data_IF_165820709711
#
_entry.id   IF_165820709711
#
_cell.length_a   1.000
_cell.length_b   1.000
_cell.length_c   1.000
_cell.angle_alpha   90.00
_cell.angle_beta   90.00
_cell.angle_gamma   90.00
#
_symmetry.space_group_name_H-M   'P 1'
#
loop_
_entity.id
_entity.type
_entity.pdbx_description
1 polymer ?
#
# COMPACT_ATOMS: atom_id res chain seq x y z
N UNK A 1 13.85 35.10 43.15
CA UNK A 1 15.50 35.99 42.67
C UNK A 1 15.94 35.32 41.63
N UNK A 2 16.41 36.15 40.51
CA UNK A 2 17.38 35.91 39.48
C UNK A 2 18.71 34.95 39.77
N UNK A 3 19.32 34.62 38.76
CA UNK A 3 20.73 34.53 38.23
C UNK A 3 20.90 32.98 37.84
N UNK A 4 22.04 32.60 37.20
CA UNK A 4 21.99 33.26 36.04
C UNK A 4 22.76 32.02 34.95
N UNK A 5 22.97 32.63 33.39
CA UNK A 5 23.18 31.99 32.52
C UNK A 5 24.94 32.10 32.21
N UNK A 6 25.06 30.91 31.47
CA UNK A 6 26.28 30.60 30.86
C UNK A 6 26.58 31.74 29.91
N UNK A 7 28.36 31.85 29.54
CA UNK A 7 28.90 32.34 27.98
C UNK A 7 30.64 31.99 28.54
N UNK A 8 31.07 31.21 28.02
CA UNK A 8 32.29 31.56 27.28
C UNK A 8 32.83 29.96 26.39
N UNK A 9 33.46 30.10 25.06
CA UNK A 9 34.25 29.79 24.29
C UNK A 9 35.15 30.99 23.35
N UNK A 10 35.55 30.46 22.81
CA UNK A 10 36.53 29.34 22.32
C UNK A 10 38.81 29.89 22.56
N UNK A 11 39.39 29.00 22.23
CA UNK A 11 40.69 29.13 21.89
C UNK A 11 41.08 27.65 21.29
N UNK A 12 41.78 28.18 19.78
CA UNK A 12 42.76 26.79 19.42
C UNK A 12 44.13 27.95 18.88
N UNK A 13 45.17 27.17 18.13
CA UNK A 13 45.45 25.82 17.99
C UNK A 13 46.33 25.39 17.80
N UNK A 14 47.46 23.98 17.88
CA UNK A 14 48.55 23.99 17.56
C UNK A 14 48.63 22.53 16.43
N UNK A 15 49.03 22.56 15.47
CA UNK A 15 49.68 21.67 13.93
C UNK A 15 50.92 21.74 14.10
N UNK A 16 51.51 20.65 14.05
CA UNK A 16 52.15 20.16 13.77
C UNK A 16 52.55 19.33 12.59
N UNK A 17 53.39 19.20 11.13
CA UNK A 17 53.67 19.10 10.08
C UNK A 17 54.62 18.14 10.18
N UNK A 18 54.37 16.98 8.87
CA UNK A 18 55.66 16.46 8.46
C UNK A 18 55.64 15.75 6.86
N UNK A 19 56.88 15.76 6.28
CA UNK A 19 56.44 15.75 4.65
C UNK A 19 58.46 15.19 4.79
N UNK A 20 59.17 14.20 3.94
CA UNK A 20 58.33 13.63 2.38
C UNK A 20 58.85 12.19 2.57
N UNK A 21 58.72 11.97 1.14
CA UNK A 21 58.93 11.83 0.09
C UNK A 21 57.40 11.09 -1.06
N UNK A 22 57.45 11.26 -2.28
CA UNK A 22 56.88 10.67 -3.43
C UNK A 22 57.48 9.88 -4.03
N UNK A 23 56.62 8.33 -4.66
CA UNK A 23 56.79 7.85 -5.66
C UNK A 23 56.25 7.65 -6.45
N UNK A 24 56.52 7.60 -8.14
CA UNK A 24 55.74 8.24 -9.40
C UNK A 24 55.59 6.43 -9.60
N UNK A 25 54.49 5.98 -9.18
CA UNK A 25 54.06 4.64 -10.20
C UNK A 25 53.06 4.73 -10.69
N UNK A 26 53.20 4.56 -12.49
CA UNK A 26 52.38 4.69 -13.12
C UNK A 26 51.40 3.22 -13.35
N UNK A 27 50.12 3.42 -12.53
CA UNK A 27 49.50 2.36 -13.16
C UNK A 27 47.74 2.14 -13.75
N UNK A 28 47.98 1.34 -15.10
CA UNK A 28 47.12 1.90 -15.99
C UNK A 28 45.79 2.09 -15.66
N UNK A 29 45.28 3.11 -15.54
CA UNK A 29 43.63 3.04 -15.64
C UNK A 29 43.28 3.10 -16.75
N UNK A 30 42.87 1.96 -17.17
CA UNK A 30 41.36 1.53 -18.22
C UNK A 30 40.62 2.48 -17.94
N UNK A 31 39.95 3.35 -18.91
CA UNK A 31 39.26 3.92 -19.09
C UNK A 31 38.19 3.19 -19.25
N UNK A 32 37.47 2.13 -18.14
CA UNK A 32 35.83 1.82 -18.43
C UNK A 32 34.91 3.05 -19.12
N UNK A 33 34.75 3.01 -20.40
CA UNK A 33 33.43 3.75 -20.58
C UNK A 33 32.46 3.81 -19.97
N UNK A 34 31.50 5.06 -19.40
CA UNK A 34 30.30 4.72 -18.26
C UNK A 34 29.36 3.56 -19.29
N UNK A 35 29.16 2.67 -18.63
CA UNK A 35 28.29 1.28 -18.91
C UNK A 35 27.09 1.81 -20.06
N UNK A 36 26.73 1.79 -21.32
CA UNK A 36 25.17 2.11 -22.06
C UNK A 36 23.70 1.81 -21.05
N UNK A 37 23.11 2.76 -20.11
CA UNK A 37 22.16 2.02 -19.88
C UNK A 37 21.78 1.14 -20.78
N UNK A 38 21.51 0.17 -20.35
CA UNK A 38 20.50 -1.28 -20.49
C UNK A 38 19.25 -0.76 -20.92
N UNK A 39 18.98 -0.20 -21.88
CA UNK A 39 17.04 0.20 -21.67
C UNK A 39 16.43 -0.69 -20.72
N UNK A 40 14.95 0.48 -19.62
CA UNK A 40 14.41 0.15 -18.81
C UNK A 40 14.13 -1.08 -19.21
N UNK A 41 13.85 -2.66 -18.06
CA UNK A 41 12.69 -3.29 -19.16
C UNK A 41 11.23 -3.10 -19.29
N UNK A 42 10.91 -3.30 -20.11
CA UNK A 42 9.49 -2.96 -20.37
C UNK A 42 8.87 -3.66 -19.09
N UNK A 43 7.45 -3.16 -18.39
CA UNK A 43 6.76 -4.04 -17.38
C UNK A 43 6.28 -4.74 -18.34
N UNK A 44 5.70 -5.04 -19.28
CA UNK A 44 5.13 -6.32 -19.53
C UNK A 44 6.21 -7.48 -19.47
N UNK A 45 7.46 -7.51 -18.78
CA UNK A 45 8.45 -8.78 -19.16
C UNK A 45 7.75 -8.91 -17.55
N UNK A 46 7.60 -8.73 -16.91
CA UNK A 46 7.50 -8.46 -15.23
C UNK A 46 6.10 -9.15 -14.79
N UNK A 47 5.00 -8.93 -15.97
CA UNK A 47 3.90 -10.29 -15.46
C UNK A 47 3.65 -11.52 -16.08
N UNK A 48 2.98 -12.28 -15.45
CA UNK A 48 2.54 -13.55 -15.49
C UNK A 48 1.44 -13.97 -16.50
N UNK A 49 0.54 -12.53 -16.72
CA UNK A 49 -0.18 -12.50 -17.93
C UNK A 49 -0.58 -11.08 -18.20
N UNK A 50 -0.83 -10.76 -19.49
CA UNK A 50 -1.50 -9.62 -20.20
C UNK A 50 -2.86 -9.19 -19.09
N UNK A 51 -2.51 -7.84 -18.93
CA UNK A 51 -3.51 -7.10 -18.28
C UNK A 51 -4.99 -7.05 -18.71
N UNK A 52 -5.69 -7.14 -17.40
CA UNK A 52 -6.96 -7.59 -18.32
C UNK A 52 -7.67 -6.50 -18.73
N UNK A 53 -8.38 -6.47 -19.92
CA UNK A 53 -9.08 -5.36 -20.01
C UNK A 53 -10.42 -4.82 -19.75
N UNK A 54 -10.09 -3.16 -19.45
CA UNK A 54 -11.31 -2.31 -19.09
C UNK A 54 -13.02 -2.73 -19.95
N UNK A 55 -13.65 -3.71 -18.89
CA UNK A 55 -14.78 -4.67 -19.47
C UNK A 55 -16.16 -3.42 -18.96
N UNK A 56 -15.92 -2.27 -18.61
CA UNK A 56 -16.54 -0.90 -18.35
C UNK A 56 -17.45 -0.48 -19.43
N UNK A 57 -18.66 -0.90 -20.19
CA UNK A 57 -19.46 0.37 -21.20
C UNK A 57 -18.74 1.62 -21.31
N UNK A 58 -18.88 2.42 -22.06
CA UNK A 58 -18.42 3.40 -22.11
C UNK A 58 -19.70 4.82 -21.60
N UNK A 59 -20.87 4.09 -22.03
CA UNK A 59 -22.43 4.45 -21.13
C UNK A 59 -21.81 4.63 -19.94
N UNK A 60 -21.08 3.77 -19.34
CA UNK A 60 -21.07 4.19 -17.35
C UNK A 60 -20.88 5.67 -17.18
N UNK A 61 -21.95 5.82 -16.02
CA UNK A 61 -21.34 6.86 -15.07
C UNK A 61 -20.06 7.42 -14.86
N UNK A 62 -19.31 6.29 -14.97
CA UNK A 62 -18.01 6.50 -14.60
C UNK A 62 -17.21 7.43 -15.62
N UNK A 63 -17.60 7.04 -16.88
CA UNK A 63 -16.81 8.05 -18.33
C UNK A 63 -18.05 9.24 -18.50
N UNK A 64 -18.97 9.48 -17.48
CA UNK A 64 -19.50 10.59 -17.66
C UNK A 64 -19.01 11.92 -17.09
N UNK A 65 -18.52 12.99 -18.21
CA UNK A 65 -17.26 13.86 -17.41
C UNK A 65 -18.47 14.97 -17.05
N UNK A 66 -19.60 15.52 -17.08
CA UNK A 66 -20.90 15.56 -16.90
C UNK A 66 -21.30 15.25 -15.73
N UNK A 67 -21.12 13.92 -15.02
CA UNK A 67 -22.01 13.38 -13.76
C UNK A 67 -20.88 13.89 -12.77
N UNK A 68 -21.67 14.45 -11.76
CA UNK A 68 -20.81 14.50 -10.07
C UNK A 68 -19.97 13.89 -9.91
N UNK A 69 -18.77 14.38 -9.74
CA UNK A 69 -17.09 13.66 -9.40
C UNK A 69 -17.82 12.14 -8.09
N UNK A 70 -18.60 12.63 -7.18
CA UNK A 70 -19.03 11.73 -6.04
C UNK A 70 -19.76 10.65 -6.07
N UNK A 71 -20.87 10.65 -7.45
CA UNK A 71 -21.63 9.67 -8.06
C UNK A 71 -20.32 8.90 -9.21
N UNK A 72 -19.42 8.93 -9.38
CA UNK A 72 -18.55 8.62 -10.73
C UNK A 72 -17.70 7.62 -9.33
N UNK A 73 -17.63 8.44 -8.28
CA UNK A 73 -16.48 7.54 -7.52
C UNK A 73 -17.31 6.29 -6.50
N UNK A 74 -18.57 6.48 -6.50
CA UNK A 74 -19.83 5.68 -5.46
C UNK A 74 -19.79 4.73 -6.96
N UNK A 75 -20.07 4.64 -7.88
CA UNK A 75 -20.32 3.74 -8.93
C UNK A 75 -18.94 2.94 -8.85
N UNK A 76 -17.97 3.70 -9.47
CA UNK A 76 -17.01 2.60 -8.91
C UNK A 76 -16.08 1.67 -8.35
N UNK A 77 -16.02 2.14 -6.89
CA UNK A 77 -16.18 1.67 -5.71
C UNK A 77 -17.24 0.49 -5.39
N UNK A 78 -18.27 0.80 -5.91
CA UNK A 78 -19.48 -0.06 -5.69
C UNK A 78 -19.21 -1.79 -6.91
N UNK A 79 -18.73 -1.06 -7.87
CA UNK A 79 -18.09 -2.28 -9.06
C UNK A 79 -17.29 -2.43 -8.63
N UNK A 80 -16.28 -2.21 -8.18
CA UNK A 80 -15.03 -2.96 -8.17
C UNK A 80 -15.20 -3.59 -6.83
N UNK A 81 -15.94 -3.81 -5.38
CA UNK A 81 -16.37 -4.21 -4.61
C UNK A 81 -16.82 -5.70 -5.35
N UNK A 82 -17.81 -5.42 -6.34
CA UNK A 82 -18.79 -6.82 -6.93
C UNK A 82 -17.92 -7.20 -7.59
N UNK A 83 -16.79 -6.58 -8.47
CA UNK A 83 -16.00 -7.57 -9.34
C UNK A 83 -15.01 -8.62 -8.54
N UNK A 84 -14.33 -7.89 -7.56
CA UNK A 84 -13.20 -8.18 -6.26
C UNK A 84 -13.65 -9.58 -5.52
N UNK A 85 -14.92 -9.57 -5.41
CA UNK A 85 -15.55 -10.25 -4.17
C UNK A 85 -15.99 -11.54 -5.30
N UNK A 86 -16.61 -11.60 -6.52
CA UNK A 86 -16.66 -12.27 -8.04
C UNK A 86 -15.34 -13.38 -7.94
N UNK A 87 -14.47 -12.58 -8.23
CA UNK A 87 -12.92 -13.14 -8.54
C UNK A 87 -11.92 -13.45 -7.68
N UNK A 88 -12.70 -13.59 -6.35
CA UNK A 88 -12.15 -14.18 -4.97
C UNK A 88 -12.77 -15.32 -4.77
N UNK A 89 -14.17 -15.52 -4.45
CA UNK A 89 -14.78 -15.76 -4.28
C UNK A 89 -14.82 -17.43 -5.41
N UNK A 90 -14.76 -17.26 -6.89
CA UNK A 90 -14.22 -17.90 -8.01
C UNK A 90 -12.67 -18.75 -7.39
N UNK A 91 -12.16 -18.26 -6.57
CA UNK A 91 -10.90 -19.16 -6.62
C UNK A 91 -10.82 -19.58 -5.08
N UNK A 92 -11.32 -19.05 -3.70
CA UNK A 92 -11.69 -20.08 -2.73
C UNK A 92 -12.98 -20.96 -2.33
N UNK A 93 -13.92 -20.45 -3.24
CA UNK A 93 -14.71 -21.76 -3.20
C UNK A 93 -16.16 -21.27 -2.23
N UNK A 94 -15.70 -20.44 -1.20
CA UNK A 94 -16.78 -20.18 -0.31
C UNK A 94 -17.23 -18.66 -0.86
N UNK A 95 -18.12 -17.85 0.07
CA UNK A 95 -19.09 -16.53 -0.51
C UNK A 95 -18.77 -15.84 0.79
N UNK A 96 -18.64 -14.52 -0.07
CA UNK A 96 -18.73 -13.29 1.33
C UNK A 96 -19.83 -12.95 2.03
N UNK A 97 -20.10 -13.18 2.92
CA UNK A 97 -20.86 -12.76 4.03
C UNK A 97 -21.19 -11.03 3.55
N UNK A 98 -22.54 -11.08 2.86
CA UNK A 98 -22.45 -9.16 2.61
C UNK A 98 -23.55 -8.54 3.78
N UNK A 99 -23.07 -7.56 4.24
CA UNK A 99 -23.82 -6.63 5.31
C UNK A 99 -23.76 -5.03 4.86
N UNK A 100 -25.16 -4.91 4.95
CA UNK A 100 -25.70 -3.36 4.49
C UNK A 100 -25.71 -2.53 5.98
N UNK A 101 -24.76 -1.79 6.15
CA UNK A 101 -25.39 -0.77 7.14
C UNK A 101 -25.19 0.61 6.82
N UNK A 102 -25.93 1.14 8.11
CA UNK A 102 -26.34 2.92 8.14
C UNK A 102 -25.76 3.86 9.34
N UNK A 103 -25.27 4.93 8.92
CA UNK A 103 -24.81 5.54 10.14
C UNK A 103 -25.90 6.38 10.81
N UNK A 104 -27.15 5.67 12.02
CA UNK A 104 -28.04 6.38 12.53
C UNK A 104 -27.66 7.84 12.98
N UNK A 105 -28.04 8.52 12.90
CA UNK A 105 -27.78 10.44 13.41
C UNK A 105 -26.56 10.85 12.32
N UNK A 106 -25.76 9.87 11.99
CA UNK A 106 -24.71 10.57 11.66
C UNK A 106 -24.17 10.73 10.17
N UNK A 107 -25.30 10.31 8.98
CA UNK A 107 -25.44 10.34 7.47
C UNK A 107 -24.67 9.41 7.21
N UNK A 108 -24.79 8.61 5.99
CA UNK A 108 -24.27 8.13 4.88
C UNK A 108 -24.05 6.13 5.85
N UNK A 109 -23.49 5.38 5.41
CA UNK A 109 -23.19 3.57 5.50
C UNK A 109 -22.43 2.89 5.26
N UNK A 110 -22.34 2.02 4.42
CA UNK A 110 -21.76 0.94 3.76
C UNK A 110 -22.13 -0.24 3.30
N UNK A 111 -21.06 -0.89 2.69
CA UNK A 111 -21.15 -2.85 2.79
C UNK A 111 -19.87 -3.29 3.02
N UNK A 112 -19.78 -3.90 3.91
CA UNK A 112 -19.09 -4.89 4.07
C UNK A 112 -19.21 -6.15 4.02
N UNK A 113 -18.18 -6.72 2.89
CA UNK A 113 -18.20 -7.65 2.39
C UNK A 113 -17.16 -8.76 3.35
N UNK A 114 -17.89 -10.19 4.16
CA UNK A 114 -16.53 -10.61 4.90
C UNK A 114 -16.53 -11.93 4.34
N UNK A 115 -15.65 -12.80 3.82
CA UNK A 115 -15.21 -14.52 3.86
C UNK A 115 -14.25 -14.92 4.92
N UNK A 116 -15.00 -15.39 6.27
CA UNK A 116 -13.64 -15.79 6.84
C UNK A 116 -13.79 -17.29 7.19
N UNK A 117 -12.70 -18.44 7.70
CA UNK A 117 -12.63 -19.42 7.42
C UNK A 117 -12.76 -20.09 6.22
N UNK A 118 -12.22 -19.68 4.84
CA UNK A 118 -12.36 -19.88 3.89
C UNK A 118 -11.63 -20.88 3.08
N UNK A 119 -11.35 -21.66 2.12
CA UNK A 119 -11.16 -22.99 1.69
C UNK A 119 -9.18 -22.28 0.85
N UNK A 120 -9.36 -20.74 0.99
CA UNK A 120 -7.94 -20.16 0.71
C UNK A 120 -7.58 -19.02 1.04
N UNK A 121 -8.83 -18.52 1.88
CA UNK A 121 -8.53 -16.86 2.78
C UNK A 121 -8.87 -17.47 4.30
N UNK A 122 -8.28 -17.48 5.39
CA UNK A 122 -8.21 -17.37 6.23
C UNK A 122 -9.77 -16.30 7.02
N UNK A 123 -9.21 -15.06 6.40
CA UNK A 123 -10.18 -13.79 6.25
C UNK A 123 -9.85 -13.11 5.14
N UNK A 124 -10.86 -12.78 4.40
CA UNK A 124 -11.01 -11.49 3.56
C UNK A 124 -11.99 -10.66 3.89
N UNK A 125 -11.49 -9.36 3.53
CA UNK A 125 -12.58 -8.36 3.75
C UNK A 125 -12.53 -7.20 2.71
N UNK A 126 -13.57 -6.92 2.28
CA UNK A 126 -13.80 -5.48 1.43
C UNK A 126 -15.04 -5.04 1.90
N UNK A 127 -14.66 -3.71 2.13
CA UNK A 127 -15.79 -2.47 2.77
C UNK A 127 -15.92 -2.10 1.43
N UNK A 128 -17.05 -1.06 1.08
CA UNK A 128 -17.22 0.46 0.48
C UNK A 128 -17.63 1.36 1.30
N UNK A 129 -17.69 2.54 1.87
CA UNK A 129 -18.56 3.43 2.73
C UNK A 129 -18.27 4.78 1.93
N UNK A 130 -19.93 4.95 2.26
CA UNK A 130 -20.00 6.12 1.37
C UNK A 130 -21.01 7.43 1.93
N UNK A 131 -20.06 7.92 3.07
CA UNK A 131 -20.37 9.00 4.32
C UNK A 131 -20.72 10.49 3.85
N UNK A 132 -21.22 11.10 4.78
CA UNK A 132 -21.66 12.21 4.07
C UNK A 132 -22.52 13.19 5.74
N UNK A 133 -21.27 14.18 5.92
CA UNK A 133 -22.34 15.06 7.38
C UNK A 133 -21.59 16.57 7.58
N UNK A 134 -21.00 16.51 8.67
CA UNK A 134 -20.94 17.79 9.44
C UNK A 134 -19.25 17.76 9.90
N UNK A 135 -18.24 18.33 9.14
CA UNK A 135 -16.96 18.30 9.97
C UNK A 135 -17.08 18.40 11.49
N UNK A 136 -16.55 17.63 12.55
CA UNK A 136 -16.23 18.04 13.58
C UNK A 136 -15.40 19.09 14.02
N UNK A 137 -15.24 19.74 14.86
CA UNK A 137 -14.10 20.92 15.02
C UNK A 137 -12.70 20.68 15.07
N UNK A 138 -12.88 19.47 15.89
CA UNK A 138 -11.38 18.78 15.89
C UNK A 138 -10.72 18.34 14.65
N UNK A 139 -11.88 17.76 13.69
CA UNK A 139 -11.18 17.55 12.36
C UNK A 139 -10.78 19.17 11.29
N UNK A 140 -11.84 19.96 11.41
CA UNK A 140 -11.04 21.33 11.09
C UNK A 140 -10.12 21.47 11.45
N UNK A 141 -9.70 21.50 13.06
CA UNK A 141 -8.29 22.37 13.88
C UNK A 141 -7.38 21.20 13.30
N UNK A 142 -7.64 20.13 12.51
CA UNK A 142 -6.16 19.61 12.33
C UNK A 142 -6.47 19.43 10.55
N UNK A 143 -7.56 19.52 9.67
CA UNK A 143 -7.09 20.03 8.32
C UNK A 143 -6.42 21.27 8.40
N UNK A 144 -6.73 22.25 8.99
CA UNK A 144 -6.19 23.72 8.91
C UNK A 144 -4.79 23.78 9.51
N UNK A 145 -4.77 22.79 10.26
CA UNK A 145 -3.04 22.29 10.57
C UNK A 145 -2.22 21.96 10.09
N UNK A 146 -2.76 21.21 9.04
CA UNK A 146 -2.65 20.86 7.51
C UNK A 146 -2.38 21.54 6.08
N UNK A 147 -2.77 22.99 6.60
CA UNK A 147 -2.52 23.80 5.35
C UNK A 147 -3.89 23.93 4.60
N UNK A 148 -4.96 23.07 5.12
CA UNK A 148 -6.50 23.05 4.63
C UNK A 148 -7.06 24.38 4.75
N UNK A 149 -7.28 25.47 3.52
CA UNK A 149 -8.50 26.67 3.94
C UNK A 149 -10.07 26.48 3.97
N UNK A 150 -10.17 26.50 5.47
CA UNK A 150 -11.04 26.00 5.93
C UNK A 150 -11.53 27.64 7.09
N UNK A 151 -12.84 27.58 7.28
CA UNK A 151 -13.64 28.88 8.02
C UNK A 151 -13.82 28.23 9.09
N UNK A 152 -12.68 28.86 10.21
CA UNK A 152 -13.33 28.12 11.38
C UNK A 152 -14.50 28.21 12.30
N UNK A 153 -15.12 27.89 12.81
CA UNK A 153 -16.59 28.32 13.64
C UNK A 153 -17.57 28.37 12.49
N UNK A 154 -17.59 27.38 10.83
CA UNK A 154 -18.50 27.45 10.21
C UNK A 154 -19.20 26.42 10.04
N UNK A 155 -20.27 26.16 9.76
CA UNK A 155 -20.75 24.12 9.24
C UNK A 155 -20.11 23.95 8.26
N UNK A 156 -18.92 23.00 8.10
CA UNK A 156 -18.31 22.51 7.52
C UNK A 156 -18.87 20.87 6.74
N UNK A 157 -20.41 21.23 5.70
CA UNK A 157 -20.38 19.81 4.84
C UNK A 157 -19.40 19.25 4.15
N UNK A 158 -19.07 17.75 4.43
CA UNK A 158 -18.30 16.71 3.70
C UNK A 158 -18.81 15.68 3.32
N UNK A 159 -18.65 14.87 1.90
CA UNK A 159 -18.45 13.67 1.63
C UNK A 159 -17.45 12.84 1.87
N UNK A 160 -17.38 11.45 2.13
CA UNK A 160 -16.50 10.76 2.07
C UNK A 160 -16.86 9.48 1.42
N UNK A 161 -16.25 8.99 0.16
CA UNK A 161 -16.55 7.37 -0.55
C UNK A 161 -14.79 7.23 -0.53
N UNK A 162 -15.12 5.84 -0.17
CA UNK A 162 -14.18 4.59 -0.79
C UNK A 162 -14.10 2.90 -0.80
N UNK A 163 -13.88 2.31 -1.04
CA UNK A 163 -13.62 0.97 -1.14
C UNK A 163 -12.31 0.71 -0.42
N UNK A 164 -12.08 -0.11 0.54
CA UNK A 164 -10.86 -0.66 1.04
C UNK A 164 -10.82 -2.55 1.38
N UNK A 165 -9.91 -3.02 1.02
CA UNK A 165 -9.64 -4.50 1.37
C UNK A 165 -8.60 -5.19 2.10
N UNK A 166 -8.96 -6.27 2.69
CA UNK A 166 -7.46 -6.79 3.33
C UNK A 166 -7.74 -8.15 3.27
N UNK A 167 -6.85 -8.75 2.86
CA UNK A 167 -7.03 -10.16 2.50
C UNK A 167 -6.04 -11.06 2.92
N UNK A 168 -6.69 -11.94 4.05
CA UNK A 168 -4.95 -13.00 4.82
C UNK A 168 -5.54 -14.31 4.27
N UNK A 169 -4.61 -14.66 3.62
CA UNK A 169 -4.41 -16.43 2.62
C UNK A 169 -4.11 -17.57 3.77
N UNK A 170 -4.85 -18.50 4.01
CA UNK A 170 -4.29 -19.84 4.95
C UNK A 170 -2.75 -19.72 4.54
N UNK A 171 -2.97 -20.35 3.24
CA UNK A 171 -0.79 -20.35 3.20
C UNK A 171 0.20 -19.70 3.16
N UNK A 172 0.95 -19.80 3.96
CA UNK A 172 2.26 -18.68 4.54
C UNK A 172 3.00 -18.32 2.94
N UNK A 173 2.66 -18.71 2.04
CA UNK A 173 3.57 -18.66 0.54
C UNK A 173 2.82 -17.34 0.37
N UNK A 174 0.96 -17.68 0.53
CA UNK A 174 0.20 -16.72 -0.24
C UNK A 174 0.85 -15.40 0.44
N UNK A 175 0.42 -13.97 0.00
CA UNK A 175 0.73 -12.58 0.49
C UNK A 175 -0.32 -12.32 1.22
N UNK A 176 -0.29 -11.45 2.16
CA UNK A 176 -1.82 -10.83 2.43
C UNK A 176 -1.59 -9.38 1.26
N UNK A 177 -2.60 -9.00 0.86
CA UNK A 177 -2.57 -7.82 0.46
C UNK A 177 -3.66 -6.54 1.29
N UNK A 178 -3.18 -5.69 0.75
CA UNK A 178 -4.08 -4.21 1.41
C UNK A 178 -4.24 -3.69 -0.15
N UNK A 179 -5.76 -2.94 -0.12
CA UNK A 179 -5.65 -1.62 -0.95
C UNK A 179 -6.75 -0.67 -0.48
N UNK A 180 -6.67 0.49 -0.52
CA UNK A 180 -7.78 1.46 -0.48
C UNK A 180 -7.45 2.44 -1.74
N UNK A 181 -9.19 2.42 -2.31
CA UNK A 181 -9.12 4.16 -2.95
C UNK A 181 -10.58 5.12 -2.35
N UNK A 182 -10.08 6.45 -2.33
CA UNK A 182 -10.99 6.91 -1.50
C UNK A 182 -11.03 8.65 -2.33
N UNK A 183 -12.33 9.13 -2.01
CA UNK A 183 -12.57 10.49 -2.33
C UNK A 183 -13.16 11.03 -1.55
N UNK A 184 -12.41 12.31 -0.84
CA UNK A 184 -13.38 13.66 0.07
C UNK A 184 -13.37 14.64 -0.76
N UNK A 185 -14.04 15.32 -0.02
CA UNK A 185 -14.86 16.91 -0.50
C UNK A 185 -14.95 17.38 0.94
N UNK A 186 -14.89 18.71 0.83
CA UNK A 186 -15.24 19.58 1.82
C UNK A 186 -15.87 20.82 1.46
N UNK A 187 -16.90 21.69 1.58
CA UNK A 187 -16.77 22.71 1.91
C UNK A 187 -16.08 24.09 2.80
N UNK A 188 -15.48 24.99 2.20
CA UNK A 188 -14.83 25.55 3.02
C UNK A 188 -15.41 26.73 4.06
N UNK A 189 -16.57 27.02 3.65
CA UNK A 189 -17.05 27.90 4.17
C UNK A 189 -17.16 29.52 4.40
N UNK A 190 -16.30 29.49 2.87
CA UNK A 190 -16.34 30.56 1.71
C UNK A 190 -17.17 30.70 0.28
N UNK A 191 -17.18 31.13 0.04
CA UNK A 191 -18.09 30.95 -1.60
C UNK A 191 -17.00 31.17 -2.69
N UNK A 192 -17.02 30.73 -3.38
CA UNK A 192 -16.03 30.62 -4.95
C UNK A 192 -16.87 32.04 -5.80
N UNK A 193 -16.12 31.92 -6.62
CA UNK A 193 -16.67 33.17 -7.99
C UNK A 193 -17.82 33.14 -8.14
N UNK A 194 -18.26 32.65 -8.23
CA UNK A 194 -19.59 32.21 -8.88
C UNK A 194 -20.69 32.71 -7.49
N UNK A 195 -20.26 32.47 -6.47
CA UNK A 195 -20.97 33.03 -4.98
C UNK A 195 -21.96 31.48 -4.80
N UNK A 196 -21.04 30.58 -4.95
CA UNK A 196 -21.44 29.34 -4.72
C UNK A 196 -20.58 28.57 -3.18
N UNK A 197 -21.14 27.56 -2.86
CA UNK A 197 -19.75 26.97 -1.60
C UNK A 197 -19.07 26.50 -2.08
N UNK A 198 -17.48 27.01 -1.71
CA UNK A 198 -16.14 27.21 -2.05
C UNK A 198 -15.98 25.54 -1.81
N UNK A 199 -16.07 24.02 -2.69
CA UNK A 199 -15.20 23.26 -1.68
C UNK A 199 -14.00 22.99 -2.44
N UNK A 200 -13.42 21.99 -1.24
CA UNK A 200 -11.86 21.35 -1.49
C UNK A 200 -12.54 19.95 -1.74
N UNK A 201 -11.51 19.11 -2.65
CA UNK A 201 -11.54 18.11 -2.72
C UNK A 201 -10.40 17.21 -3.20
N UNK A 202 -9.95 16.10 -2.60
CA UNK A 202 -8.89 15.02 -3.46
C UNK A 202 -8.92 13.67 -3.03
N UNK A 203 -8.61 12.97 -4.10
CA UNK A 203 -8.19 11.27 -3.66
C UNK A 203 -7.13 11.09 -3.06
N UNK A 204 -7.46 9.72 -2.62
CA UNK A 204 -6.16 9.15 -1.48
C UNK A 204 -5.97 7.64 -1.83
N UNK A 205 -5.23 6.94 -1.85
CA UNK A 205 -5.02 5.49 -2.02
C UNK A 205 -3.84 4.52 -2.06
N UNK A 206 -4.15 3.60 -2.68
CA UNK A 206 -2.87 2.91 -2.72
C UNK A 206 -3.00 1.63 -2.97
N UNK A 207 -2.17 0.39 -3.32
CA UNK A 207 -2.37 -1.01 -2.80
C UNK A 207 -0.70 -1.37 -2.41
N UNK A 208 -0.70 -2.26 -1.28
CA UNK A 208 0.39 -2.90 -0.78
C UNK A 208 0.57 -4.44 -1.17
N UNK A 209 1.69 -4.78 -0.63
CA UNK A 209 1.53 -6.42 -0.99
C UNK A 209 2.62 -7.08 0.71
N UNK A 210 2.24 -7.91 1.18
CA UNK A 210 2.58 -8.32 2.50
C UNK A 210 2.77 -10.01 2.12
N UNK A 211 4.37 -10.12 1.70
CA UNK A 211 4.33 -11.81 1.87
C UNK A 211 4.94 -12.18 3.17
N UNK A 212 4.93 -13.17 3.60
CA UNK A 212 5.58 -13.56 4.75
C UNK A 212 6.59 -14.44 4.47
N UNK A 213 7.06 -14.82 2.93
CA UNK A 213 8.11 -15.26 2.27
C UNK A 213 8.03 -14.55 0.91
N UNK A 214 9.68 -14.20 0.94
CA UNK A 214 9.79 -13.07 -0.56
C UNK A 214 9.71 -14.43 -1.36
N UNK A 215 9.46 -13.92 -2.81
CA UNK A 215 9.24 -14.39 -4.12
C UNK A 215 9.51 -12.95 -4.66
N UNK A 216 10.78 -13.04 -5.27
CA UNK A 216 11.19 -11.94 -6.40
C UNK A 216 10.26 -11.90 -7.30
N UNK A 217 9.90 -12.99 -8.30
CA UNK A 217 8.68 -12.91 -8.99
C UNK A 217 7.51 -12.51 -8.81
N UNK A 218 7.34 -12.74 -7.60
CA UNK A 218 5.90 -12.23 -7.07
C UNK A 218 5.34 -10.37 -7.09
N UNK A 219 6.62 -10.22 -6.42
CA UNK A 219 7.13 -8.89 -6.19
C UNK A 219 7.07 -7.93 -7.59
N UNK A 220 8.29 -8.60 -8.47
CA UNK A 220 8.35 -7.77 -10.26
C UNK A 220 6.62 -7.73 -10.50
N UNK A 221 5.91 -8.99 -10.68
CA UNK A 221 4.61 -8.79 -11.16
C UNK A 221 3.63 -7.73 -10.42
N UNK A 222 3.69 -7.85 -9.34
CA UNK A 222 2.40 -7.13 -8.39
C UNK A 222 3.06 -5.60 -8.58
N UNK A 223 4.03 -5.10 -8.25
CA UNK A 223 4.80 -3.89 -8.77
C UNK A 223 4.75 -3.01 -10.19
N UNK A 224 5.12 -4.19 -11.44
CA UNK A 224 4.82 -4.02 -12.47
C UNK A 224 3.33 -3.67 -13.37
N UNK A 225 2.04 -4.38 -12.78
CA UNK A 225 0.55 -4.46 -12.67
C UNK A 225 0.47 -2.85 -12.77
N UNK A 226 0.78 -2.24 -11.24
CA UNK A 226 0.53 -0.84 -10.76
C UNK A 226 1.23 0.31 -11.62
N UNK A 227 2.81 -0.03 -11.82
CA UNK A 227 3.63 0.74 -12.90
C UNK A 227 3.07 0.89 -14.02
N UNK A 228 2.69 -0.35 -14.70
CA UNK A 228 2.22 0.12 -16.34
C UNK A 228 0.48 0.74 -16.17
N UNK A 229 -0.18 0.89 -14.92
CA UNK A 229 -1.59 1.74 -15.11
C UNK A 229 -0.90 3.44 -15.13
N UNK A 230 -0.11 3.02 -14.05
CA UNK A 230 0.54 4.82 -13.37
C UNK A 230 1.14 5.36 -14.55
N UNK A 231 1.82 4.57 -15.29
CA UNK A 231 2.92 5.09 -16.54
C UNK A 231 2.07 5.32 -17.83
N UNK A 232 0.44 5.44 -17.76
CA UNK A 232 -0.28 6.05 -18.86
C UNK A 232 -0.73 7.60 -18.40
N UNK A 233 -0.90 7.96 -16.96
CA UNK A 233 -0.71 8.89 -16.91
C UNK A 233 0.70 9.64 -16.88
N UNK A 234 1.79 9.30 -15.84
CA UNK A 234 2.93 10.28 -16.27
C UNK A 234 3.53 8.90 -15.42
N UNK A 235 4.84 8.80 -16.12
CA UNK A 235 6.17 7.37 -15.38
C UNK A 235 6.71 8.17 -14.42
N UNK A 236 6.76 9.28 -14.16
CA UNK A 236 7.20 9.85 -12.79
C UNK A 236 6.27 9.50 -12.02
N UNK A 237 5.12 9.04 -11.83
CA UNK A 237 3.86 9.03 -10.69
C UNK A 237 4.77 7.55 -9.91
N UNK A 238 4.61 6.92 -10.58
CA UNK A 238 4.91 4.85 -9.72
C UNK A 238 5.99 5.21 -9.07
N UNK A 239 7.42 5.92 -8.84
CA UNK A 239 8.35 5.64 -8.21
C UNK A 239 8.24 6.98 -7.19
N UNK A 240 7.75 7.77 -7.38
CA UNK A 240 7.04 9.07 -5.99
C UNK A 240 6.27 8.12 -5.16
N UNK A 241 4.64 7.08 -5.98
CA UNK A 241 4.22 6.60 -4.81
C UNK A 241 4.58 5.71 -4.32
N UNK A 242 5.60 4.99 -4.67
CA UNK A 242 6.21 3.69 -4.64
C UNK A 242 6.53 3.82 -3.12
N UNK A 243 7.67 5.19 -3.27
CA UNK A 243 8.61 5.80 -2.58
C UNK A 243 7.43 5.89 -0.96
N UNK A 244 6.81 6.85 -1.32
CA UNK A 244 5.88 7.30 -0.37
C UNK A 244 4.56 5.72 0.34
N UNK A 245 5.02 4.76 -0.20
CA UNK A 245 4.90 3.31 0.14
C UNK A 245 5.43 2.83 1.36
N UNK A 246 6.85 3.12 1.10
CA UNK A 246 8.00 2.23 1.80
C UNK A 246 7.99 3.04 2.85
N UNK A 247 7.68 4.54 2.95
CA UNK A 247 7.68 5.74 3.89
C UNK A 247 6.67 5.18 5.04
N UNK A 248 5.30 5.53 4.44
CA UNK A 248 4.07 4.75 4.87
C UNK A 248 3.60 3.53 5.93
N UNK A 249 3.61 2.53 5.12
CA UNK A 249 4.04 1.33 5.79
C UNK A 249 5.14 0.97 6.78
N UNK A 250 6.07 1.74 7.04
CA UNK A 250 7.03 1.81 8.15
C UNK A 250 6.74 1.14 9.39
N UNK A 251 7.27 0.57 10.23
CA UNK A 251 7.22 0.18 11.64
C UNK A 251 8.27 0.48 12.47
N UNK A 252 8.27 1.73 12.89
CA UNK A 252 9.46 2.17 13.49
C UNK A 252 10.06 1.79 15.15
N UNK A 253 9.15 1.04 15.75
CA UNK A 253 9.70 0.80 16.82
C UNK A 253 10.54 -1.26 16.04
N UNK A 254 9.84 -1.60 14.87
CA UNK A 254 10.73 -2.56 15.05
C UNK A 254 11.74 -2.33 13.43
N UNK A 255 12.13 -1.17 13.06
CA UNK A 255 12.66 -0.64 11.77
C UNK A 255 12.68 -1.64 10.97
N UNK A 256 11.54 -2.28 10.20
CA UNK A 256 11.28 -2.30 9.12
C UNK A 256 9.66 -1.98 8.59
N UNK A 257 9.81 -2.29 7.48
CA UNK A 257 8.43 -2.25 6.43
C UNK A 257 7.75 -3.49 6.64
N UNK A 258 6.26 -3.22 6.79
CA UNK A 258 5.06 -4.16 6.89
C UNK A 258 5.33 -5.09 5.94
N UNK A 259 5.30 -5.03 4.32
CA UNK A 259 5.15 -5.84 3.86
C UNK A 259 6.54 -5.03 2.60
N UNK A 260 6.32 -6.24 1.35
CA UNK A 260 7.41 -5.08 0.35
C UNK A 260 6.92 -3.60 -0.43
N UNK A 261 6.21 -3.03 0.26
CA UNK A 261 5.71 -1.86 -0.12
C UNK A 261 4.73 -2.36 -1.57
N UNK A 262 4.39 -1.14 -2.68
CA UNK A 262 3.68 -1.44 -3.61
C UNK A 262 3.52 0.36 -4.26
N UNK A 263 2.29 0.95 -4.06
CA UNK A 263 2.23 2.20 -3.98
C UNK A 263 1.52 3.41 -3.04
N UNK A 264 1.83 4.11 -2.66
CA UNK A 264 0.37 4.77 -2.09
C UNK A 264 0.63 6.06 -2.18
N UNK A 265 -0.62 7.04 -2.55
CA UNK A 265 -0.92 8.63 -2.20
C UNK A 265 -1.92 8.96 -1.30
N UNK A 266 -1.83 10.47 -0.88
CA UNK A 266 -2.83 10.97 -0.18
C UNK A 266 -3.29 12.06 -0.42
N UNK A 267 -3.59 13.19 -0.37
CA UNK A 267 -4.04 14.78 -0.56
C UNK A 267 -3.53 14.49 -2.49
N UNK A 268 -4.29 14.08 -2.79
CA UNK A 268 -4.13 14.43 -4.10
C UNK A 268 -5.63 15.23 -4.72
N UNK A 269 -5.17 16.16 -5.25
CA UNK A 269 -6.45 17.63 -4.86
C UNK A 269 -6.08 18.32 -6.16
N UNK A 270 -5.84 17.32 -7.32
CA UNK A 270 -5.69 17.43 -8.75
C UNK A 270 -6.69 16.89 -8.90
N UNK A 271 -7.99 16.81 -8.95
CA UNK A 271 -9.45 16.20 -8.92
C UNK A 271 -9.55 16.07 -10.85
N UNK A 272 -8.87 16.10 -11.25
CA UNK A 272 -8.86 15.71 -12.82
C UNK A 272 -9.54 14.90 -13.63
N UNK A 273 -9.98 14.68 -14.88
CA UNK A 273 -10.61 13.51 -15.42
C UNK A 273 -9.84 12.51 -15.73
N UNK A 274 -8.47 12.54 -15.78
CA UNK A 274 -7.23 11.95 -16.26
C UNK A 274 -6.98 11.36 -14.63
N UNK A 275 -6.96 12.20 -13.44
CA UNK A 275 -6.34 11.52 -12.33
C UNK A 275 -7.66 10.36 -12.14
N UNK A 276 -8.68 10.70 -12.09
CA UNK A 276 -9.78 9.86 -11.88
C UNK A 276 -10.06 8.50 -12.78
N UNK A 277 -9.70 8.45 -13.90
CA UNK A 277 -9.18 7.57 -15.20
C UNK A 277 -7.75 7.19 -14.61
N UNK A 278 -7.18 7.82 -13.86
CA UNK A 278 -5.76 6.56 -13.41
C UNK A 278 -6.49 5.83 -11.93
N UNK A 279 -7.08 6.49 -11.32
CA UNK A 279 -7.07 5.93 -10.25
C UNK A 279 -8.57 4.75 -10.58
N UNK A 280 -9.39 4.48 -11.17
CA UNK A 280 -10.18 3.53 -12.21
C UNK A 280 -9.19 2.68 -12.28
N UNK A 281 -8.26 2.86 -13.41
CA UNK A 281 -7.46 1.80 -13.78
C UNK A 281 -6.52 0.99 -13.14
N UNK A 282 -5.94 1.62 -11.71
CA UNK A 282 -5.19 1.29 -10.33
C UNK A 282 -6.57 0.10 -9.91
N UNK A 283 -7.60 0.59 -9.70
CA UNK A 283 -8.76 0.01 -8.91
C UNK A 283 -9.11 -1.17 -9.88
N UNK A 284 -9.25 -1.25 -11.07
CA UNK A 284 -9.72 -2.51 -11.65
C UNK A 284 -8.67 -3.10 -11.89
N UNK A 285 -7.19 -3.11 -11.20
CA UNK A 285 -6.05 -3.66 -11.95
C UNK A 285 -6.12 -4.56 -10.71
N UNK A 286 -6.69 -4.46 -9.13
CA UNK A 286 -6.27 -5.35 -8.15
C UNK A 286 -6.03 -7.05 -8.65
N UNK A 287 -7.79 -7.64 -9.44
CA UNK A 287 -7.36 -8.79 -9.63
C UNK A 287 -6.27 -9.23 -10.43
N UNK A 288 -5.73 -8.60 -11.63
CA UNK A 288 -4.71 -8.68 -12.15
C UNK A 288 -3.45 -8.62 -11.29
N UNK A 289 -2.99 -7.80 -10.32
CA UNK A 289 -2.21 -7.64 -9.52
C UNK A 289 -1.98 -8.84 -8.42
N UNK A 290 -3.34 -9.46 -8.06
CA UNK A 290 -3.22 -10.77 -7.34
C UNK A 290 -3.79 -12.18 -7.42
N UNK A 291 -4.56 -12.25 -7.88
CA UNK A 291 -4.82 -13.42 -8.37
C UNK A 291 -3.76 -14.27 -9.02
N UNK A 292 -2.54 -14.03 -10.25
CA UNK A 292 -2.25 -14.88 -10.50
C UNK A 292 -1.14 -14.92 -9.48
N UNK A 293 -0.15 -14.46 -8.55
CA UNK A 293 0.41 -14.74 -7.39
C UNK A 293 -0.48 -15.64 -6.32
N UNK A 294 -1.46 -15.70 -6.20
CA UNK A 294 -2.38 -16.19 -5.45
C UNK A 294 -2.55 -17.79 -5.73
N UNK A 295 -2.92 -18.04 -7.37
CA UNK A 295 -2.81 -19.01 -7.94
C UNK A 295 -1.91 -20.07 -7.90
N UNK A 296 0.05 -19.59 -8.09
CA UNK A 296 1.01 -19.97 -8.01
C UNK A 296 1.08 -20.20 -6.52
N UNK A 297 0.67 -19.68 -5.59
CA UNK A 297 1.30 -19.92 -3.80
C UNK A 297 -0.01 -20.74 -3.14
N UNK A 298 -1.30 -20.30 -3.60
CA UNK A 298 -2.32 -20.67 -2.38
C UNK A 298 -1.90 -22.52 -2.16
N UNK A 299 -1.28 -23.07 -3.39
CA UNK A 299 -1.58 -25.00 -2.89
C UNK A 299 -0.18 -25.57 -2.65
N UNK A 300 0.68 -24.61 -2.42
CA UNK A 300 2.36 -24.78 -2.02
C UNK A 300 2.35 -25.66 -0.21
N UNK A 301 2.96 -26.60 -0.65
CA UNK A 301 3.15 -27.25 0.68
C UNK A 301 3.74 -26.42 1.95
N UNK A 302 3.98 -26.42 3.01
CA UNK A 302 4.38 -25.68 4.29
C UNK A 302 4.67 -25.95 5.29
N UNK A 303 5.76 -26.09 5.69
CA UNK A 303 5.78 -26.68 7.50
C UNK A 303 5.67 -25.48 8.68
N UNK A 304 5.27 -26.36 9.90
CA UNK A 304 4.92 -25.54 10.62
C UNK A 304 4.99 -24.72 11.40
N UNK A 305 6.61 -24.27 10.70
CA UNK A 305 7.84 -23.17 11.23
C UNK A 305 7.25 -22.36 10.58
N UNK A 306 7.12 -22.72 9.31
CA UNK A 306 6.32 -21.47 7.82
C UNK A 306 5.06 -21.06 8.43
N UNK A 307 4.76 -21.83 8.69
CA UNK A 307 3.07 -21.13 9.78
C UNK A 307 3.35 -20.51 10.50
N UNK A 308 4.07 -21.00 11.59
CA UNK A 308 4.20 -20.25 12.95
C UNK A 308 5.27 -19.13 12.38
N UNK A 309 5.83 -18.77 11.28
CA UNK A 309 6.32 -17.65 10.93
C UNK A 309 5.23 -16.56 10.01
N UNK A 310 4.38 -17.15 9.72
CA UNK A 310 3.65 -15.97 9.54
C UNK A 310 2.21 -15.56 10.17
N UNK A 311 2.28 -16.27 11.58
CA UNK A 311 1.84 -15.82 12.35
C UNK A 311 2.36 -14.66 13.03
N UNK A 312 4.03 -14.50 13.20
CA UNK A 312 4.73 -13.56 13.54
C UNK A 312 4.88 -12.47 12.33
N UNK A 313 4.65 -12.81 11.33
CA UNK A 313 4.90 -11.75 10.63
C UNK A 313 2.82 -10.75 10.39
N UNK A 314 2.02 -11.50 10.54
CA UNK A 314 0.48 -11.35 11.09
C UNK A 314 0.61 -10.31 12.07
N UNK A 315 1.42 -10.58 13.15
CA UNK A 315 1.82 -9.60 14.72
C UNK A 315 1.73 -8.44 14.03
N UNK A 316 3.07 -8.31 13.27
CA UNK A 316 3.61 -7.33 12.80
C UNK A 316 2.42 -6.32 12.27
N UNK A 317 1.46 -6.87 11.23
CA UNK A 317 0.33 -6.46 10.63
C UNK A 317 -0.54 -5.75 11.68
N UNK A 318 -0.94 -6.71 13.20
CA UNK A 318 -1.59 -5.71 13.73
C UNK A 318 -0.91 -4.79 14.41
N UNK A 319 0.19 -4.59 14.69
CA UNK A 319 1.15 -3.59 15.20
C UNK A 319 0.79 -2.32 14.51
N UNK A 320 0.82 -2.70 13.51
CA UNK A 320 1.12 -1.82 12.41
C UNK A 320 -0.16 -0.83 12.45
N UNK A 321 -1.10 -1.68 12.12
CA UNK A 321 -2.58 -1.11 12.05
C UNK A 321 -3.08 -0.57 13.30
N UNK A 322 -3.12 -1.14 14.49
CA UNK A 322 -3.20 -0.01 15.57
C UNK A 322 -2.46 0.74 15.96
N UNK A 323 -0.96 0.38 15.94
CA UNK A 323 -0.15 1.23 16.22
C UNK A 323 -0.01 2.95 15.56
N UNK A 324 -0.05 3.11 14.10
CA UNK A 324 1.03 3.98 12.98
C UNK A 324 -0.38 3.91 11.63
N UNK A 325 -1.51 3.14 11.32
CA UNK A 325 -2.66 3.35 10.16
C UNK A 325 -3.65 4.84 10.63
N UNK A 326 -3.37 5.47 9.86
CA UNK A 326 -4.01 6.85 10.15
C UNK A 326 -5.32 6.58 9.88
N UNK A 327 -5.94 5.65 9.01
CA UNK A 327 -7.09 4.90 8.92
C UNK A 327 -7.98 4.45 9.96
N UNK A 328 -7.16 3.44 10.25
CA UNK A 328 -7.29 2.96 11.80
C UNK A 328 -8.05 3.74 12.80
N UNK A 329 -6.64 4.37 12.81
CA UNK A 329 -6.83 5.52 14.26
C UNK A 329 -8.35 6.29 14.13
N UNK A 330 -8.39 6.86 12.69
CA UNK A 330 -9.49 7.60 12.42
C UNK A 330 -10.54 7.04 13.06
N UNK A 331 -10.94 6.37 11.89
CA UNK A 331 -12.37 5.14 11.98
C UNK A 331 -12.74 5.18 13.41
N UNK A 332 -12.21 4.46 14.25
CA UNK A 332 -12.22 4.25 15.88
C UNK A 332 -12.22 4.99 16.84
N UNK A 333 -11.31 6.58 16.17
CA UNK A 333 -11.97 7.52 17.09
C UNK A 333 -13.23 8.33 16.94
N UNK A 334 -13.89 8.37 15.30
CA UNK A 334 -15.01 8.83 15.08
C UNK A 334 -15.92 8.54 15.58
N UNK A 335 -16.79 8.96 16.24
CA UNK A 335 -18.46 8.63 16.62
C UNK A 335 -19.55 8.07 15.71
N UNK A 336 -20.04 7.06 15.67
CA UNK A 336 -21.04 6.52 14.86
C UNK A 336 -20.24 5.50 14.03
N UNK A 337 -18.87 5.52 13.71
CA UNK A 337 -18.21 4.47 12.85
C UNK A 337 -18.19 2.92 13.17
N UNK A 338 -18.52 2.18 12.27
CA UNK A 338 -18.87 0.38 12.43
C UNK A 338 -17.47 0.23 12.97
N UNK A 339 -17.28 -0.31 14.26
CA UNK A 339 -16.00 -1.15 15.07
C UNK A 339 -15.59 -2.08 14.50
N UNK A 340 -16.56 -2.93 13.74
CA UNK A 340 -16.42 -4.07 12.77
C UNK A 340 -15.38 -3.86 11.15
N UNK A 341 -16.44 -3.31 10.70
CA UNK A 341 -15.87 -2.54 9.66
C UNK A 341 -14.43 -1.90 9.32
N UNK A 342 -13.59 -1.58 10.25
CA UNK A 342 -12.45 -0.86 10.70
C UNK A 342 -11.54 -2.46 10.91
N UNK A 343 -11.93 -2.99 11.86
CA UNK A 343 -11.18 -3.80 12.55
C UNK A 343 -11.41 -5.76 11.72
N UNK A 344 -12.21 -5.39 10.42
CA UNK A 344 -12.18 -6.08 9.46
C UNK A 344 -10.55 -6.53 8.82
N UNK A 345 -9.64 -5.57 8.76
CA UNK A 345 -8.48 -5.30 8.71
C UNK A 345 -7.45 -6.11 9.26
N UNK A 346 -7.79 -6.88 10.69
CA UNK A 346 -6.99 -7.83 11.55
C UNK A 346 -7.23 -9.41 10.95
N UNK A 347 -5.86 -9.67 10.99
CA UNK A 347 -6.56 -11.51 10.51
C UNK A 347 -6.82 -12.04 11.96
N UNK A 348 -7.76 -13.64 11.69
CA UNK A 348 -8.24 -14.15 12.39
C UNK A 348 -6.71 -14.52 13.72
N UNK A 349 -5.80 -14.62 12.88
CA UNK A 349 -4.97 -15.60 14.18
C UNK A 349 -3.43 -14.58 13.95
N UNK A 350 -2.82 -14.05 14.54
CA UNK A 350 -1.55 -13.98 15.41
C UNK A 350 -0.77 -14.11 16.15
N UNK A 351 0.42 -14.20 15.88
CA UNK A 351 1.64 -14.30 17.10
C UNK A 351 2.79 -13.60 17.67
N UNK A 352 2.83 -13.30 18.75
CA UNK A 352 4.17 -12.61 19.05
C UNK A 352 4.64 -13.72 20.36
N UNK A 353 6.08 -13.51 20.11
CA UNK A 353 7.19 -14.28 20.90
C UNK A 353 8.35 -13.46 21.50
N UNK A 354 8.74 -13.75 22.30
CA UNK A 354 9.74 -12.86 23.24
C UNK A 354 11.10 -13.42 22.19
N UNK A 355 11.62 -11.87 21.90
CA UNK A 355 13.60 -11.89 21.62
C UNK A 355 13.14 -13.09 20.10
N UNK A 356 11.83 -13.13 19.30
CA UNK A 356 12.35 -14.23 18.42
C UNK A 356 13.19 -13.80 17.59
N UNK A 357 14.61 -14.33 17.12
CA UNK A 357 15.31 -14.11 15.69
C UNK A 357 14.90 -15.07 14.56
N UNK A 358 14.74 -15.12 13.40
CA UNK A 358 15.22 -16.08 12.51
C UNK A 358 16.38 -16.78 12.05
N UNK A 359 16.84 -17.98 12.15
CA UNK A 359 17.95 -18.64 12.15
C UNK A 359 19.20 -17.73 10.38
N UNK A 360 19.65 -17.60 10.80
CA UNK A 360 21.20 -17.31 9.79
C UNK A 360 20.87 -17.83 8.51
N UNK A 361 20.90 -17.15 7.84
CA UNK A 361 20.67 -17.46 6.07
C UNK A 361 19.44 -18.26 5.78
N UNK A 362 18.45 -18.20 6.58
CA UNK A 362 17.31 -18.34 6.23
C UNK A 362 16.08 -17.78 5.44
N UNK A 363 15.18 -18.21 5.26
CA UNK A 363 14.09 -17.74 3.98
C UNK A 363 13.78 -16.52 4.67
N UNK A 364 13.04 -16.65 6.07
CA UNK A 364 12.52 -15.69 6.74
C UNK A 364 13.58 -14.86 7.22
N UNK A 365 14.93 -14.81 7.35
CA UNK A 365 15.83 -13.56 7.67
C UNK A 365 16.09 -12.76 6.21
N UNK A 366 15.81 -13.75 5.19
CA UNK A 366 16.14 -12.92 3.97
C UNK A 366 15.14 -12.12 3.39
N UNK A 367 13.69 -13.21 3.69
CA UNK A 367 12.32 -11.80 3.73
C UNK A 367 12.74 -10.69 4.70
N UNK A 368 13.43 -10.30 5.99
CA UNK A 368 13.26 -9.41 6.57
C UNK A 368 14.34 -8.74 6.65
N UNK A 369 15.20 -9.09 5.65
CA UNK A 369 16.43 -8.53 5.05
C UNK A 369 16.30 -7.27 4.27
N UNK A 370 14.82 -7.87 3.31
CA UNK A 370 14.36 -6.77 2.51
C UNK A 370 13.44 -5.78 3.33
N UNK A 371 12.48 -6.39 3.79
CA UNK A 371 11.69 -5.41 4.51
C UNK A 371 12.42 -4.51 5.49
N UNK A 372 13.56 -4.64 5.71
CA UNK A 372 14.11 -3.71 6.58
C UNK A 372 15.09 -2.67 5.40
N UNK A 373 15.38 -2.86 4.29
CA UNK A 373 15.84 -2.06 3.10
C UNK A 373 15.14 -2.33 1.79
N UNK A 374 14.30 -1.07 1.76
CA UNK A 374 13.11 -1.66 0.63
C UNK A 374 14.01 -1.62 -0.52
N UNK A 375 13.88 -2.09 -1.56
CA UNK A 375 14.62 -2.17 -2.73
C UNK A 375 13.74 -1.59 -3.97
N UNK A 376 14.00 -1.74 -5.32
CA UNK A 376 13.25 -1.25 -6.47
C UNK A 376 13.31 -2.80 -6.79
N UNK A 377 11.96 -3.57 -7.08
CA UNK A 377 11.51 -4.96 -7.24
C UNK A 377 11.75 -5.01 -9.28
N UNK A 378 11.48 -3.93 -9.70
CA UNK A 378 11.66 -3.98 -11.02
C UNK A 378 13.32 -3.77 -11.64
N UNK A 379 14.08 -4.04 -10.61
CA UNK A 379 15.71 -3.33 -10.75
C UNK A 379 16.26 -4.62 -9.96
N UNK A 380 15.20 -5.75 -9.17
CA UNK A 380 15.74 -6.57 -8.68
C UNK A 380 15.77 -8.27 -9.74
N UNK A 381 16.69 -8.97 -10.00
CA UNK A 381 16.86 -10.05 -10.99
C UNK A 381 15.63 -11.22 -10.10
N UNK A 382 14.67 -11.62 -10.25
CA UNK A 382 13.98 -12.46 -9.77
C UNK A 382 14.29 -14.29 -10.55
N UNK A 383 13.75 -14.92 -9.28
CA UNK A 383 14.84 -16.17 -9.56
C UNK A 383 13.44 -16.94 -10.50
N UNK A 384 14.15 -17.17 -11.82
CA UNK A 384 13.49 -18.29 -12.88
C UNK A 384 14.08 -19.61 -12.71
N UNK A 385 12.96 -20.26 -12.23
CA UNK A 385 13.56 -22.00 -12.14
C UNK A 385 13.95 -22.25 -13.68
N UNK A 386 13.26 -21.95 -15.11
CA UNK A 386 13.86 -22.71 -15.88
C UNK A 386 15.32 -22.88 -16.39
N UNK A 387 15.82 -21.21 -15.69
CA UNK A 387 16.98 -21.09 -16.52
C UNK A 387 18.18 -21.59 -15.31
N UNK A 388 18.00 -21.63 -14.07
CA UNK A 388 18.60 -22.48 -12.88
C UNK A 388 19.17 -23.14 -13.69
N UNK A 389 20.99 -24.04 -13.23
CA UNK A 389 21.58 -24.97 -13.19
C UNK A 389 21.08 -25.84 -12.36
N UNK A 390 21.04 -27.57 -12.63
CA UNK A 390 20.73 -28.33 -11.60
C UNK A 390 21.30 -28.06 -10.23
N UNK A 391 22.44 -27.56 -9.90
CA UNK A 391 22.76 -27.48 -8.71
C UNK A 391 21.94 -26.14 -7.84
N UNK A 392 21.58 -24.78 -9.02
CA UNK A 392 20.56 -23.49 -8.51
C UNK A 392 19.20 -24.15 -8.16
N UNK A 393 18.76 -24.82 -9.14
CA UNK A 393 17.52 -25.22 -8.92
C UNK A 393 16.97 -26.13 -7.79
N UNK A 394 18.25 -27.43 -7.76
CA UNK A 394 17.93 -28.24 -6.14
C UNK A 394 18.30 -26.73 -4.83
N UNK A 395 18.64 -26.20 -5.15
CA UNK A 395 19.00 -24.97 -3.64
C UNK A 395 17.64 -24.24 -4.18
N UNK A 396 17.24 -24.19 -4.66
CA UNK A 396 16.22 -22.80 -4.84
C UNK A 396 14.97 -23.95 -4.52
N UNK A 397 14.65 -24.97 -4.76
CA UNK A 397 13.87 -26.03 -4.36
C UNK A 397 14.10 -26.50 -2.57
N UNK A 398 15.04 -26.68 -2.82
CA UNK A 398 15.43 -27.01 -0.79
C UNK A 398 15.24 -25.62 -0.51
N UNK A 399 15.52 -24.27 -0.48
CA UNK A 399 14.64 -23.27 -0.61
C UNK A 399 13.72 -23.21 0.04
N UNK A 400 12.48 -23.82 -1.30
CA UNK A 400 10.96 -23.39 -1.33
C UNK A 400 9.95 -24.45 -0.66
N UNK A 401 11.19 -25.99 0.23
CA UNK A 401 10.72 -26.90 0.93
C UNK A 401 11.28 -27.33 1.82
N UNK A 402 11.62 -26.34 2.78
CA UNK A 402 12.14 -26.18 3.75
C UNK A 402 10.96 -25.91 4.80
#
# INVERSE_FOLDING_TARGET
MRHFRTLLKPSRPWLAAAVVPAALGASYLSQQEPSRCKGAIPTSEFLYQPLSEDKVPKSSIEFDTKAPLPKRMEALIMRVQDEICAGIEAVDGQKFREDKWEREGHGGGGRSRILQDGNVFEKAGVGVSIIHGKLPPAAVKQMTARGKDLKEGAELPFYACGVSLVMHPHNPMAPTIHLNYRYFEVETGYLDKDGKPKKIGWFGGGADLTPSYLFEEDARHFHAVYKTQLDKRDPAIYPKWKKACDEYFYIPHRQEGRGIGGFFFDDLTDTSEENFQMIRGCANSMLDAYLPILKKRKDMPFTKQQKEWQQMRRGRYVEFNIMYDRGTKFGLLTPGSRVESILMSLPLTARWEYMHQPAAGSWEEKTLKVLKNPVDWLNVPAVDLETLSTGELLKELARRSE
#
